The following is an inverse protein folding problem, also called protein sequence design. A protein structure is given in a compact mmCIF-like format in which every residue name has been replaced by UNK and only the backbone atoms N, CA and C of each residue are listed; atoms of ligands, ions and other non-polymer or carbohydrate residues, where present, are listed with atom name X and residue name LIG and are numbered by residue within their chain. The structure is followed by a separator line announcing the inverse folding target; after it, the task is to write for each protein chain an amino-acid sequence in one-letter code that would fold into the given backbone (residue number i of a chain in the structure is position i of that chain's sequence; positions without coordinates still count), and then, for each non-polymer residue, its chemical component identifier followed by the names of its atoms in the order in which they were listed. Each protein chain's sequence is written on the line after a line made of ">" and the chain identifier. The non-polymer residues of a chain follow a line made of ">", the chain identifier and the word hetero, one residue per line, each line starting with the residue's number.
data_IF_969040854471
#
_entry.id   IF_969040854471
#
_cell.length_a   1.000
_cell.length_b   1.000
_cell.length_c   1.000
_cell.angle_alpha   90.00
_cell.angle_beta   90.00
_cell.angle_gamma   90.00
#
_symmetry.space_group_name_H-M   'P 1'
#
loop_
_entity.id
_entity.type
_entity.pdbx_description
1 polymer ?
#
# COMPACT_ATOMS: atom_id res chain seq x y z
N UNK A 1 -12.36 -23.36 -52.66
CA UNK A 1 -11.36 -23.60 -51.41
C UNK A 1 -10.47 -22.63 -51.36
N UNK A 2 -9.80 -22.14 -52.45
CA UNK A 2 -8.89 -20.80 -52.07
C UNK A 2 -9.21 -20.17 -51.28
N UNK A 3 -10.29 -18.97 -51.69
CA UNK A 3 -10.68 -18.04 -51.21
C UNK A 3 -11.60 -18.15 -49.75
N UNK A 4 -12.07 -19.61 -49.17
CA UNK A 4 -11.86 -19.79 -47.40
C UNK A 4 -10.67 -19.57 -46.66
N UNK A 5 -9.59 -20.14 -47.29
CA UNK A 5 -8.07 -19.92 -46.59
C UNK A 5 -7.88 -18.37 -46.42
N UNK A 6 -8.09 -17.85 -47.29
CA UNK A 6 -7.67 -16.61 -47.28
C UNK A 6 -8.39 -15.17 -46.21
N UNK A 7 -9.51 -16.05 -46.40
CA UNK A 7 -10.83 -15.68 -45.08
C UNK A 7 -10.48 -15.97 -44.01
N UNK A 8 -10.26 -17.11 -43.48
CA UNK A 8 -9.84 -17.82 -42.13
C UNK A 8 -8.67 -17.06 -42.09
N UNK A 9 -7.33 -16.54 -43.00
CA UNK A 9 -6.08 -15.96 -42.28
C UNK A 9 -6.45 -14.73 -42.03
N UNK A 10 -7.73 -13.71 -42.64
CA UNK A 10 -7.55 -12.67 -42.67
C UNK A 10 -8.67 -12.75 -40.61
N UNK A 11 -9.01 -13.54 -40.58
CA UNK A 11 -10.19 -13.20 -39.32
C UNK A 11 -8.48 -13.28 -38.15
N UNK A 12 -7.97 -14.26 -38.32
CA UNK A 12 -7.09 -14.99 -37.67
C UNK A 12 -6.18 -13.49 -36.96
N UNK A 13 -5.54 -12.76 -38.19
CA UNK A 13 -4.99 -11.78 -38.49
C UNK A 13 -5.57 -10.57 -37.43
N UNK A 14 -6.88 -10.79 -37.84
CA UNK A 14 -7.60 -9.60 -36.82
C UNK A 14 -7.67 -9.63 -35.72
N UNK A 15 -7.86 -10.69 -34.84
CA UNK A 15 -8.63 -11.25 -33.86
C UNK A 15 -7.14 -11.18 -32.84
N UNK A 16 -5.85 -11.53 -33.46
CA UNK A 16 -4.45 -11.07 -32.80
C UNK A 16 -3.96 -9.62 -32.79
N UNK A 17 -4.41 -9.11 -33.75
CA UNK A 17 -4.37 -7.47 -33.85
C UNK A 17 -4.92 -7.14 -32.95
N UNK A 18 -6.56 -7.54 -32.24
CA UNK A 18 -7.24 -6.88 -31.22
C UNK A 18 -6.93 -7.18 -29.76
N UNK A 19 -6.50 -8.48 -29.81
CA UNK A 19 -5.59 -8.84 -28.61
C UNK A 19 -4.23 -8.24 -28.25
N UNK A 20 -3.81 -7.59 -28.66
CA UNK A 20 -2.67 -6.83 -28.80
C UNK A 20 -2.83 -6.04 -28.37
N UNK A 21 -3.94 -5.15 -29.28
CA UNK A 21 -4.19 -4.05 -28.86
C UNK A 21 -5.31 -3.88 -27.24
N UNK A 22 -5.92 -4.73 -26.67
CA UNK A 22 -6.29 -5.01 -25.49
C UNK A 22 -5.33 -5.07 -24.59
N UNK A 23 -4.22 -5.83 -24.75
CA UNK A 23 -3.14 -5.94 -23.74
C UNK A 23 -2.63 -4.54 -23.42
N UNK A 24 -2.41 -3.27 -24.33
CA UNK A 24 -2.15 -2.23 -24.37
C UNK A 24 -2.95 -1.61 -23.74
N UNK A 25 -4.70 -1.40 -23.90
CA UNK A 25 -5.58 -0.49 -23.47
C UNK A 25 -5.92 -0.69 -22.15
N UNK A 26 -5.97 -2.55 -21.53
CA UNK A 26 -6.23 -2.43 -20.64
C UNK A 26 -5.69 -1.88 -19.50
N UNK A 27 -5.75 -1.04 -18.53
CA UNK A 27 -5.08 -0.51 -17.47
C UNK A 27 -4.72 -1.41 -16.28
N UNK A 28 -3.63 -2.02 -16.56
CA UNK A 28 -2.36 -2.46 -15.55
C UNK A 28 -2.87 -2.55 -14.42
N UNK A 29 -2.54 -3.92 -13.73
CA UNK A 29 -2.58 -4.38 -12.08
C UNK A 29 -2.11 -3.37 -11.44
N UNK A 30 -1.68 -2.22 -11.54
CA UNK A 30 -0.82 -1.36 -11.25
C UNK A 30 -2.08 0.17 -10.65
N UNK A 31 -2.61 0.18 -11.53
CA UNK A 31 -3.88 1.44 -11.08
C UNK A 31 -5.11 1.21 -10.54
N UNK A 32 -5.13 -0.27 -10.29
CA UNK A 32 -6.73 -0.91 -9.80
C UNK A 32 -6.48 -1.11 -8.14
N UNK A 33 -4.71 -1.19 -7.98
CA UNK A 33 -3.80 -0.97 -6.45
C UNK A 33 -4.10 0.11 -5.83
N UNK A 34 -3.90 1.30 -6.63
CA UNK A 34 -4.08 2.89 -5.83
C UNK A 34 -5.05 3.11 -5.43
N UNK A 35 -6.47 2.53 -6.38
CA UNK A 35 -7.86 3.17 -6.07
C UNK A 35 -8.21 2.64 -4.85
N UNK A 36 -7.47 1.37 -4.33
CA UNK A 36 -7.54 1.07 -2.89
C UNK A 36 -7.00 1.19 -1.60
N UNK A 37 -6.13 2.28 -1.72
CA UNK A 37 -5.31 3.06 -0.78
C UNK A 37 -5.63 3.95 0.01
N UNK A 38 -5.67 3.98 1.04
CA UNK A 38 -6.38 4.88 1.87
C UNK A 38 -5.77 6.37 2.01
N UNK A 39 -6.25 6.95 1.38
CA UNK A 39 -5.26 8.37 1.13
C UNK A 39 -5.49 8.67 2.57
N UNK A 40 -4.28 9.25 3.00
CA UNK A 40 -3.83 10.12 4.50
C UNK A 40 -4.01 11.33 4.74
N UNK A 41 -4.92 11.42 5.79
CA UNK A 41 -4.94 13.19 5.81
C UNK A 41 -3.94 13.81 5.85
N UNK A 42 -3.47 15.29 5.44
CA UNK A 42 -2.46 16.27 6.10
C UNK A 42 -2.62 16.78 6.86
N UNK A 43 -1.64 16.30 7.97
CA UNK A 43 -1.89 16.58 8.95
C UNK A 43 0.04 17.57 9.39
N UNK A 44 -0.28 18.34 10.40
CA UNK A 44 1.32 18.31 10.75
C UNK A 44 2.02 17.36 12.31
N UNK A 45 3.20 17.47 11.84
CA UNK A 45 3.86 16.48 13.23
C UNK A 45 3.34 16.63 14.36
N UNK A 46 2.96 16.08 15.06
CA UNK A 46 3.19 16.67 16.72
C UNK A 46 3.77 15.08 17.11
N UNK A 47 5.20 15.02 17.51
CA UNK A 47 6.01 13.91 18.17
C UNK A 47 5.72 13.36 19.39
N UNK A 48 4.74 14.30 20.24
CA UNK A 48 4.46 13.92 21.51
C UNK A 48 3.50 13.32 21.54
N UNK A 49 2.05 13.41 20.77
CA UNK A 49 0.96 12.95 20.22
C UNK A 49 1.66 11.44 19.58
N UNK A 50 2.58 11.60 18.65
CA UNK A 50 2.78 10.03 18.07
C UNK A 50 3.43 9.06 18.75
N UNK A 51 4.11 9.73 19.42
CA UNK A 51 5.05 8.94 20.58
C UNK A 51 4.12 8.26 21.99
N UNK A 52 2.87 9.22 21.97
CA UNK A 52 2.70 8.01 23.28
C UNK A 52 1.04 7.68 22.56
N UNK A 53 0.85 7.68 21.00
CA UNK A 53 -0.09 6.27 20.32
C UNK A 53 0.73 5.37 20.39
N UNK A 54 1.90 5.55 19.60
CA UNK A 54 2.85 4.14 19.21
C UNK A 54 2.79 3.19 20.74
N UNK A 55 3.49 4.05 21.90
CA UNK A 55 3.24 3.53 23.63
C UNK A 55 2.58 2.63 23.76
N UNK A 56 1.29 3.17 23.16
CA UNK A 56 -0.30 2.66 23.60
C UNK A 56 -0.57 1.13 23.43
N UNK A 57 0.09 1.55 21.96
CA UNK A 57 -0.77 0.41 20.96
C UNK A 57 0.06 -0.27 19.77
N UNK A 58 1.49 0.11 19.84
CA UNK A 58 2.75 -0.58 18.80
C UNK A 58 3.82 -0.99 19.35
N UNK A 59 4.27 -1.13 21.05
CA UNK A 59 5.41 -1.40 21.82
C UNK A 59 5.22 -3.09 21.75
N UNK A 60 3.94 -3.63 22.41
CA UNK A 60 3.65 -4.59 22.75
C UNK A 60 3.88 -6.12 21.62
N UNK A 61 4.08 -5.56 20.35
CA UNK A 61 4.23 -6.41 19.05
C UNK A 61 5.85 -5.88 18.52
N UNK A 62 5.79 -4.76 18.59
CA UNK A 62 7.59 -4.10 18.02
C UNK A 62 8.44 -3.86 18.38
N UNK A 63 8.64 -4.32 20.17
CA UNK A 63 9.53 -3.81 21.33
C UNK A 63 8.98 -2.50 22.08
N UNK A 64 9.29 -2.01 22.43
CA UNK A 64 9.33 -1.08 23.79
C UNK A 64 10.27 0.04 23.41
N UNK A 65 11.15 -0.07 22.41
CA UNK A 65 12.70 0.40 21.82
C UNK A 65 11.73 0.46 20.49
N UNK A 66 11.22 -0.13 19.62
CA UNK A 66 10.89 -0.57 18.66
C UNK A 66 11.83 -1.36 17.80
N UNK A 67 12.91 -1.92 18.43
CA UNK A 67 13.45 -2.91 18.06
C UNK A 67 12.85 -4.43 17.45
N UNK A 68 12.03 -4.59 17.19
CA UNK A 68 11.10 -6.00 17.12
C UNK A 68 10.69 -6.25 18.29
N UNK A 69 9.90 -7.38 17.83
CA UNK A 69 9.58 -8.75 18.95
C UNK A 69 8.90 -9.67 17.73
N UNK A 70 7.29 -9.90 18.49
CA UNK A 70 6.31 -10.28 17.62
C UNK A 70 6.09 -9.76 15.88
N UNK A 71 6.92 -8.41 16.01
CA UNK A 71 6.32 -7.39 14.56
C UNK A 71 7.73 -7.08 14.36
N UNK A 72 8.39 -6.92 13.17
CA UNK A 72 9.41 -6.22 12.98
C UNK A 72 9.74 -5.40 13.57
N UNK A 73 11.25 -4.87 13.36
CA UNK A 73 11.93 -3.70 13.50
C UNK A 73 10.80 -2.29 13.02
N UNK A 74 10.89 -1.56 13.79
CA UNK A 74 10.42 0.19 13.52
C UNK A 74 11.48 0.76 13.64
N UNK A 75 12.75 0.93 13.70
CA UNK A 75 13.94 1.73 14.05
C UNK A 75 14.30 2.63 12.79
N UNK A 76 14.41 1.45 11.59
CA UNK A 76 14.33 2.46 10.44
C UNK A 76 13.23 2.56 9.43
N UNK A 77 11.99 2.36 9.87
CA UNK A 77 11.11 1.86 8.77
C UNK A 77 10.76 3.33 7.82
N UNK A 78 11.25 4.54 8.39
CA UNK A 78 11.05 6.00 6.86
C UNK A 78 12.48 5.28 6.24
N UNK A 79 13.16 4.30 6.07
CA UNK A 79 14.47 4.00 5.29
C UNK A 79 13.62 3.04 4.15
N UNK A 80 12.68 2.58 4.81
CA UNK A 80 12.34 1.26 3.72
C UNK A 80 10.91 1.88 3.25
N UNK A 81 10.25 2.72 4.27
CA UNK A 81 8.60 3.46 3.56
C UNK A 81 8.67 4.61 3.89
N UNK A 82 7.60 5.20 2.73
CA UNK A 82 7.25 6.79 3.43
C UNK A 82 6.19 6.70 3.78
N UNK A 83 5.48 7.76 4.38
CA UNK A 83 4.72 8.01 5.34
C UNK A 83 3.26 7.21 4.92
N UNK A 84 3.02 7.71 3.47
CA UNK A 84 2.07 7.16 2.97
C UNK A 84 1.72 5.26 3.17
N UNK A 85 2.87 5.27 2.53
CA UNK A 85 2.80 3.80 3.15
C UNK A 85 2.70 2.86 4.26
N UNK A 86 3.23 3.68 4.94
CA UNK A 86 3.29 3.13 6.78
C UNK A 86 1.82 3.56 6.82
N UNK A 87 1.14 4.82 6.55
CA UNK A 87 -0.07 4.94 7.04
C UNK A 87 -1.47 4.25 6.14
N UNK A 88 -1.15 3.37 5.20
CA UNK A 88 -2.15 1.85 4.69
C UNK A 88 -1.63 0.66 5.39
N UNK A 89 -0.52 0.69 5.75
CA UNK A 89 -0.08 -0.54 6.34
C UNK A 89 -1.06 -0.45 7.74
N UNK A 90 -0.73 0.56 9.02
CA UNK A 90 -1.20 0.60 10.13
C UNK A 90 -2.81 0.90 9.68
N UNK A 91 -3.22 1.43 8.65
CA UNK A 91 -4.78 1.45 8.70
C UNK A 91 -5.37 0.55 8.52
N UNK A 92 -5.12 -0.36 7.47
CA UNK A 92 -5.86 -1.87 6.82
C UNK A 92 -5.26 -3.15 7.37
N UNK A 93 -4.00 -2.64 8.47
CA UNK A 93 -3.44 -4.06 8.61
C UNK A 93 -2.67 -4.54 7.66
N UNK A 94 -1.79 -5.97 8.15
CA UNK A 94 -0.66 -6.30 7.45
C UNK A 94 -0.13 -7.53 7.78
N UNK A 95 -0.83 -9.40 7.22
CA UNK A 95 -0.59 -10.29 7.75
C UNK A 95 -1.17 -10.63 9.48
N UNK A 96 -0.52 -10.92 10.27
CA UNK A 96 -0.61 -10.74 11.66
C UNK A 96 -0.93 -9.10 12.26
N UNK A 97 -0.84 -8.22 12.26
CA UNK A 97 -0.43 -7.18 12.58
C UNK A 97 -2.08 -6.46 12.34
N UNK A 98 -2.52 -6.16 13.20
CA UNK A 98 -4.39 -5.90 12.77
C UNK A 98 -4.58 -4.25 12.47
N UNK A 99 -5.82 -3.99 11.91
CA UNK A 99 -5.95 -2.83 11.44
C UNK A 99 -6.44 -1.65 12.53
N UNK A 100 -6.06 -0.72 12.19
CA UNK A 100 -5.92 0.37 13.43
C UNK A 100 -7.26 1.53 12.82
N UNK A 101 -7.73 1.49 11.94
CA UNK A 101 -8.66 2.14 11.74
C UNK A 101 -9.70 2.33 12.24
N UNK A 102 -9.95 0.85 13.19
CA UNK A 102 -11.27 1.36 13.84
C UNK A 102 -10.90 2.01 15.12
N UNK A 103 -9.53 1.94 15.96
CA UNK A 103 -9.47 2.23 17.36
C UNK A 103 -8.27 3.49 16.93
N UNK A 104 -8.18 4.23 15.85
CA UNK A 104 -7.54 5.29 16.17
C UNK A 104 -8.05 6.66 15.10
N UNK A 105 -8.20 7.61 14.89
CA UNK A 105 -8.52 8.11 14.37
C UNK A 105 -7.86 8.38 12.80
N UNK A 106 -8.39 8.94 11.83
CA UNK A 106 -7.47 8.87 10.62
C UNK A 106 -6.18 10.03 10.46
N UNK A 107 -5.98 10.94 10.99
CA UNK A 107 -5.60 12.17 11.47
C UNK A 107 -4.35 11.49 12.82
N UNK A 108 -4.59 10.55 13.64
CA UNK A 108 -3.77 9.83 14.17
C UNK A 108 -2.90 8.85 13.79
N UNK A 109 -3.24 8.24 12.67
CA UNK A 109 -2.62 7.18 12.24
C UNK A 109 -1.89 7.68 11.39
N UNK A 110 -1.81 8.67 10.28
CA UNK A 110 -1.37 9.75 9.82
C UNK A 110 -0.09 10.31 10.89
N UNK A 111 -0.58 10.73 11.99
CA UNK A 111 0.67 11.54 12.85
C UNK A 111 1.35 10.59 13.30
N UNK A 112 0.98 9.14 13.38
CA UNK A 112 2.22 8.09 13.53
C UNK A 112 2.90 8.35 12.50
N UNK A 113 2.16 8.02 11.23
CA UNK A 113 2.95 7.66 9.79
C UNK A 113 3.99 8.41 9.84
N UNK A 114 3.79 9.85 9.87
CA UNK A 114 4.87 10.71 9.77
C UNK A 114 5.87 10.68 10.75
N UNK A 115 5.59 10.28 11.97
CA UNK A 115 6.55 10.26 13.17
C UNK A 115 7.74 8.87 12.64
N UNK A 116 7.19 7.90 12.14
CA UNK A 116 7.89 6.56 12.01
C UNK A 116 8.75 7.11 10.93
N UNK A 117 8.14 7.79 9.58
CA UNK A 117 8.50 7.99 8.46
C UNK A 117 9.97 8.96 8.56
N UNK A 118 10.52 9.60 9.83
CA UNK A 118 11.50 10.13 10.28
C UNK A 118 12.66 9.20 10.78
N UNK A 119 12.25 8.00 11.01
CA UNK A 119 13.71 6.92 12.06
C UNK A 119 13.98 6.40 10.65
N UNK A 120 15.70 6.93 10.34
CA UNK A 120 16.27 6.35 8.99
C UNK A 120 17.43 5.62 9.60
#
# INVERSE_FOLDING_TARGET
>A
MKMQKWMMSGLFFAACAFAVVLLFTLPGKEEVAEENKPVMPQVTLDTAGAEAAVKANCISCHGDQLQGGAGPSLQHEGSERDAEGIYSIVSKGRGQMPSFKEKLAPEEIANIALWLAEKK
#
